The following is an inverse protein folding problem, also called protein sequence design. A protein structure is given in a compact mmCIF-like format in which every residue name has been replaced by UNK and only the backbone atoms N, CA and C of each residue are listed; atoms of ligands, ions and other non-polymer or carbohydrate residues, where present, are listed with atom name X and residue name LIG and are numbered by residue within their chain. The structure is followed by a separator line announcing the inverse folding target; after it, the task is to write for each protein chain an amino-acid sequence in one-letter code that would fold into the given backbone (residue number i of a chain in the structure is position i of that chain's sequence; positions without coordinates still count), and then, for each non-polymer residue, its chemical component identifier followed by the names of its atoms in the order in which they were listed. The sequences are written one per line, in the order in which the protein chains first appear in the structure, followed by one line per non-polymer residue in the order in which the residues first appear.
data_IF_460330138046
#
_entry.id   IF_460330138046
#
_cell.length_a   1.000
_cell.length_b   1.000
_cell.length_c   1.000
_cell.angle_alpha   90.00
_cell.angle_beta   90.00
_cell.angle_gamma   90.00
#
_symmetry.space_group_name_H-M   'P 1'
#
loop_
_entity.id
_entity.type
_entity.pdbx_description
1 polymer ?
#
# COMPACT_ATOMS: atom_id res chain seq x y z
N UNK A 1 -12.57 38.56 -25.00
CA UNK A 1 -12.44 38.23 -23.92
C UNK A 1 -12.21 36.70 -24.22
N UNK A 2 -10.83 36.39 -23.67
CA UNK A 2 -10.18 35.22 -23.63
C UNK A 2 -10.70 34.13 -22.66
N UNK A 3 -11.33 33.43 -22.63
CA UNK A 3 -11.58 32.39 -21.47
C UNK A 3 -10.63 31.43 -21.35
N UNK A 4 -9.73 31.36 -20.26
CA UNK A 4 -8.40 30.79 -19.78
C UNK A 4 -9.33 29.45 -18.96
N UNK A 5 -9.15 28.58 -19.90
CA UNK A 5 -9.78 27.22 -19.25
C UNK A 5 -8.55 26.98 -17.52
N UNK A 6 -9.33 27.43 -16.65
CA UNK A 6 -8.07 27.15 -15.66
C UNK A 6 -8.04 25.57 -15.75
N UNK A 7 -6.82 24.46 -16.07
CA UNK A 7 -6.29 23.65 -15.63
C UNK A 7 -6.37 23.35 -14.22
N UNK A 8 -7.43 22.66 -13.49
CA UNK A 8 -7.41 22.36 -11.60
C UNK A 8 -6.57 21.26 -11.63
N UNK A 9 -5.47 21.68 -11.69
CA UNK A 9 -4.23 20.94 -10.70
C UNK A 9 -5.15 20.41 -9.54
N UNK A 10 -6.06 19.47 -9.68
CA UNK A 10 -6.15 18.42 -8.93
C UNK A 10 -4.84 18.23 -7.95
N UNK A 11 -4.79 18.64 -6.78
CA UNK A 11 -3.79 17.93 -5.85
C UNK A 11 -4.46 16.38 -5.28
N UNK A 12 -4.67 15.46 -6.37
CA UNK A 12 -4.51 13.88 -5.91
C UNK A 12 -4.01 13.79 -4.77
N UNK A 13 -4.60 13.54 -3.59
CA UNK A 13 -3.99 13.02 -2.25
C UNK A 13 -3.58 11.48 -2.52
N UNK A 14 -2.42 11.27 -1.67
CA UNK A 14 -1.66 9.98 -2.21
C UNK A 14 -2.35 9.17 -1.89
N UNK A 15 -1.89 7.90 -2.28
CA UNK A 15 -2.84 6.35 -2.01
C UNK A 15 -1.69 6.26 -0.65
N UNK A 16 -2.33 5.42 0.25
CA UNK A 16 -1.88 5.64 1.55
C UNK A 16 -1.66 3.74 1.34
N UNK A 17 -0.54 3.14 1.99
CA UNK A 17 -0.67 1.81 1.81
C UNK A 17 0.25 1.55 3.78
N UNK A 18 -0.53 0.66 4.20
CA UNK A 18 0.15 0.35 5.79
C UNK A 18 0.53 -1.42 5.65
N UNK A 19 0.89 -1.70 6.37
CA UNK A 19 1.44 -3.20 6.69
C UNK A 19 2.05 -3.52 7.77
N UNK A 20 1.50 -4.73 8.07
CA UNK A 20 2.10 -5.21 9.67
C UNK A 20 2.40 -6.72 9.28
N UNK A 21 3.79 -7.45 10.13
CA UNK A 21 4.22 -8.43 9.85
C UNK A 21 4.37 -9.17 11.25
N UNK A 22 4.11 -10.77 11.05
CA UNK A 22 3.97 -11.40 11.93
C UNK A 22 4.81 -13.01 11.63
N UNK A 23 5.45 -13.20 12.18
CA UNK A 23 6.09 -14.62 12.34
C UNK A 23 6.07 -15.49 13.44
N UNK A 24 5.93 -16.48 13.42
CA UNK A 24 6.19 -17.78 14.36
C UNK A 24 6.98 -18.75 14.09
N UNK A 25 6.67 -19.44 15.13
CA UNK A 25 7.05 -20.98 14.55
C UNK A 25 6.73 -21.91 13.60
N UNK A 26 5.51 -21.53 13.62
CA UNK A 26 4.71 -22.18 12.14
C UNK A 26 4.55 -21.73 11.42
N UNK A 27 5.12 -20.39 10.91
CA UNK A 27 5.26 -19.82 10.01
C UNK A 27 5.03 -18.42 10.26
N UNK A 28 4.77 -17.76 8.78
CA UNK A 28 4.98 -16.18 8.98
C UNK A 28 3.66 -15.38 7.61
N UNK A 29 3.31 -14.37 8.03
CA UNK A 29 2.24 -13.73 7.30
C UNK A 29 2.02 -12.24 7.50
N UNK A 30 1.59 -11.34 6.86
CA UNK A 30 1.22 -9.85 7.12
C UNK A 30 -0.23 -9.68 6.90
N UNK A 31 -0.26 -8.29 7.04
CA UNK A 31 -0.92 -7.47 6.58
C UNK A 31 -1.13 -6.50 6.20
N UNK A 32 -1.80 -6.07 5.24
CA UNK A 32 -1.64 -4.95 4.19
C UNK A 32 -2.90 -3.77 3.99
N UNK A 33 -3.15 -2.90 4.20
CA UNK A 33 -3.68 -1.82 3.73
C UNK A 33 -3.37 -0.52 3.50
N UNK A 34 -4.64 -0.93 1.94
CA UNK A 34 -4.42 0.47 1.06
C UNK A 34 -5.33 1.43 1.24
N UNK A 35 -5.40 2.48 1.44
CA UNK A 35 -6.47 3.40 1.10
C UNK A 35 -6.63 4.13 -0.11
N UNK A 36 -7.64 4.25 -1.31
CA UNK A 36 -7.06 5.21 -2.29
C UNK A 36 -7.17 6.60 -1.94
N UNK A 37 -7.17 7.62 -2.93
CA UNK A 37 -7.29 9.09 -2.84
C UNK A 37 -8.88 9.59 -2.45
N UNK A 38 -9.76 8.69 -2.94
CA UNK A 38 -11.00 9.15 -2.66
C UNK A 38 -11.27 8.83 -1.11
N UNK A 39 -10.28 7.63 -0.31
CA UNK A 39 -10.64 7.33 0.93
C UNK A 39 -10.98 6.00 1.16
N UNK A 40 -11.02 5.23 0.01
CA UNK A 40 -11.84 3.83 0.31
C UNK A 40 -10.93 3.03 0.44
N UNK A 41 -10.88 1.79 1.57
CA UNK A 41 -10.11 0.95 2.66
C UNK A 41 -10.24 -0.11 1.65
N UNK A 42 -8.67 -1.08 1.45
CA UNK A 42 -8.65 -2.73 0.84
C UNK A 42 -8.04 -3.47 1.74
N UNK A 43 -7.90 -4.13 2.55
CA UNK A 43 -7.36 -4.74 3.27
C UNK A 43 -6.79 -6.38 2.73
N UNK A 44 -5.96 -6.45 3.32
CA UNK A 44 -5.20 -8.04 2.43
C UNK A 44 -4.63 -8.77 3.99
N UNK A 45 -4.84 -9.76 3.24
CA UNK A 45 -3.68 -10.54 4.74
C UNK A 45 -3.00 -11.92 3.91
N UNK A 46 -1.49 -11.65 3.75
CA UNK A 46 -0.59 -12.50 3.10
C UNK A 46 -0.47 -13.21 3.87
N UNK A 47 -0.17 -14.85 3.65
CA UNK A 47 0.63 -15.91 4.43
C UNK A 47 1.75 -16.53 3.32
N UNK A 48 2.67 -16.21 3.67
CA UNK A 48 4.00 -17.00 2.97
C UNK A 48 4.29 -17.82 3.48
N UNK A 49 4.62 -18.75 1.95
CA UNK A 49 5.01 -20.13 1.74
C UNK A 49 6.56 -20.35 2.32
N UNK A 50 7.18 -19.57 3.10
CA UNK A 50 8.34 -19.69 3.37
C UNK A 50 8.70 -19.28 4.98
N UNK A 51 9.44 -19.58 5.77
CA UNK A 51 9.83 -18.68 7.13
C UNK A 51 10.20 -17.39 7.00
N UNK A 52 9.92 -16.37 7.29
CA UNK A 52 10.47 -15.31 7.96
C UNK A 52 10.24 -14.59 9.03
N UNK A 53 11.09 -13.99 9.50
CA UNK A 53 11.53 -13.11 10.50
C UNK A 53 10.37 -11.75 10.38
N UNK A 54 9.49 -11.62 11.54
CA UNK A 54 8.20 -9.79 11.49
C UNK A 54 9.02 -9.00 10.57
N UNK A 55 10.14 -8.57 10.51
CA UNK A 55 10.73 -7.70 9.29
C UNK A 55 10.70 -8.03 8.18
N UNK A 56 11.11 -9.51 8.03
CA UNK A 56 10.73 -10.03 6.61
C UNK A 56 9.67 -9.92 5.89
N UNK A 57 9.07 -10.30 6.96
CA UNK A 57 7.00 -10.64 6.71
C UNK A 57 6.84 -8.88 6.07
N UNK A 58 6.92 -7.78 7.28
CA UNK A 58 6.80 -6.51 6.51
C UNK A 58 7.14 -6.39 5.68
N UNK A 59 8.13 -6.12 4.95
CA UNK A 59 9.37 -5.81 3.83
C UNK A 59 8.79 -6.77 3.23
N UNK A 60 8.69 -7.65 2.77
CA UNK A 60 7.56 -8.52 1.24
C UNK A 60 6.22 -8.16 1.31
N UNK A 61 5.65 -8.11 2.28
CA UNK A 61 4.07 -7.23 1.99
C UNK A 61 4.12 -5.67 1.67
N UNK A 62 5.06 -5.12 2.22
CA UNK A 62 5.37 -3.34 1.20
C UNK A 62 5.61 -3.97 0.21
N UNK A 63 6.92 -4.48 -0.34
CA UNK A 63 6.93 -4.84 -2.15
C UNK A 63 5.55 -5.05 -2.33
N UNK A 64 4.98 -6.52 -2.52
CA UNK A 64 3.68 -6.30 -2.81
C UNK A 64 2.42 -5.42 -2.75
N UNK A 65 2.04 -4.64 -1.49
CA UNK A 65 1.54 -3.54 -1.66
C UNK A 65 2.09 -2.25 -2.18
N UNK A 66 2.91 -1.91 -2.98
CA UNK A 66 3.61 -1.45 -3.19
C UNK A 66 2.99 -1.86 -5.34
N UNK A 67 3.65 -2.65 -5.38
CA UNK A 67 3.47 -3.19 -7.13
C UNK A 67 1.81 -3.54 -6.89
N UNK A 68 0.79 -3.71 -5.88
CA UNK A 68 -0.80 -3.44 -6.00
C UNK A 68 -0.93 -2.51 -6.11
N UNK A 69 -0.49 -1.31 -5.48
CA UNK A 69 -0.86 -0.15 -5.98
C UNK A 69 -0.31 0.87 -7.55
N UNK A 70 0.64 0.04 -7.77
CA UNK A 70 1.36 0.77 -9.09
C UNK A 70 0.06 -0.11 -10.20
N UNK A 71 -0.31 -1.16 -9.82
CA UNK A 71 -0.82 -1.89 -10.91
C UNK A 71 -2.44 -1.26 -10.92
N UNK A 72 -2.82 -0.66 -9.80
CA UNK A 72 -3.73 -0.19 -9.81
C UNK A 72 -3.85 1.71 -10.50
N UNK A 73 -2.65 2.13 -11.18
CA UNK A 73 -2.61 3.39 -11.33
C UNK A 73 -2.08 4.21 -9.98
N UNK A 74 -1.96 4.29 -9.27
CA UNK A 74 -1.01 5.26 -8.20
C UNK A 74 -0.01 5.47 -8.48
N UNK A 75 0.22 7.43 -8.78
CA UNK A 75 1.09 7.94 -9.39
C UNK A 75 2.26 8.77 -7.76
N UNK A 76 1.55 8.49 -6.59
CA UNK A 76 1.74 8.66 -5.46
C UNK A 76 1.44 8.23 -4.22
N UNK A 77 2.20 7.40 -3.69
CA UNK A 77 2.20 6.54 -2.76
C UNK A 77 2.81 7.21 -1.39
N UNK A 78 1.97 6.99 -0.07
CA UNK A 78 2.94 7.01 0.97
C UNK A 78 2.76 5.81 1.99
N UNK A 79 3.63 5.13 2.43
CA UNK A 79 3.50 3.92 3.13
C UNK A 79 4.50 4.04 4.60
N UNK A 80 3.61 3.02 5.35
CA UNK A 80 3.62 3.21 6.71
C UNK A 80 3.75 1.83 6.96
N UNK A 81 5.43 1.39 7.96
CA UNK A 81 5.12 0.17 8.88
C UNK A 81 4.88 0.36 10.42
N UNK A 82 4.94 -0.89 10.65
CA UNK A 82 5.25 -0.53 12.76
C UNK A 82 6.68 -0.61 13.22
#
# INVERSE_FOLDING_TARGET
MTGTTQEEVSEERPWLLHVDGSSTTQGSGAGVVITTPQGDDMEFAIKFDFNASNNEAEYEAMVLGMRMTQDAGALHLLAYSD
#
